data_IF_559707871468
#
_entry.id   IF_559707871468
#
_cell.length_a   1.000
_cell.length_b   1.000
_cell.length_c   1.000
_cell.angle_alpha   90.00
_cell.angle_beta   90.00
_cell.angle_gamma   90.00
#
_symmetry.space_group_name_H-M   'P 1'
#
loop_
_entity.id
_entity.type
_entity.pdbx_description
1 polymer ?
#
# COMPACT_ATOMS: atom_id res chain seq x y z
N UNK A 1 18.17 -69.59 -17.93
CA UNK A 1 17.66 -69.03 -16.40
C UNK A 1 18.17 -67.58 -16.29
N UNK A 2 19.56 -67.50 -16.57
CA UNK A 2 20.55 -66.05 -15.84
C UNK A 2 19.74 -65.01 -16.50
N UNK A 3 19.44 -65.11 -18.19
CA UNK A 3 19.17 -63.55 -18.75
C UNK A 3 17.90 -62.82 -18.44
N UNK A 4 16.97 -64.07 -17.58
CA UNK A 4 15.33 -63.31 -17.49
C UNK A 4 15.28 -62.48 -16.14
N UNK A 5 16.20 -63.01 -15.32
CA UNK A 5 16.24 -62.15 -14.09
C UNK A 5 17.21 -61.08 -14.20
N UNK A 6 18.06 -60.53 -14.94
CA UNK A 6 18.72 -59.56 -15.32
C UNK A 6 18.20 -58.48 -16.00
N UNK A 7 16.56 -59.03 -16.56
CA UNK A 7 15.96 -57.88 -17.21
C UNK A 7 14.89 -57.48 -16.52
N UNK A 8 14.27 -58.13 -15.62
CA UNK A 8 13.40 -58.22 -14.38
C UNK A 8 13.88 -56.90 -13.37
N UNK A 9 15.44 -57.06 -13.15
CA UNK A 9 16.27 -56.02 -12.16
C UNK A 9 16.68 -54.81 -12.98
N UNK A 10 16.21 -55.12 -14.20
CA UNK A 10 16.60 -53.59 -15.02
C UNK A 10 15.57 -52.97 -14.94
N UNK A 11 14.22 -53.60 -14.94
CA UNK A 11 12.73 -52.22 -14.72
C UNK A 11 12.60 -52.05 -13.46
N UNK A 12 12.54 -52.65 -12.37
CA UNK A 12 12.63 -52.69 -10.95
C UNK A 12 13.97 -51.65 -10.71
N UNK A 13 14.64 -51.31 -11.54
CA UNK A 13 15.67 -50.30 -10.85
C UNK A 13 14.99 -49.21 -11.74
N UNK A 14 14.49 -49.02 -13.00
CA UNK A 14 14.49 -48.10 -14.08
C UNK A 14 12.86 -47.23 -12.92
N UNK A 15 11.94 -48.48 -12.58
CA UNK A 15 11.26 -47.67 -11.77
C UNK A 15 11.45 -46.97 -10.41
N UNK A 16 12.08 -47.50 -9.72
CA UNK A 16 13.11 -46.62 -8.79
C UNK A 16 13.71 -45.40 -8.89
N UNK A 17 14.17 -45.57 -10.16
CA UNK A 17 14.82 -44.02 -10.64
C UNK A 17 13.71 -43.15 -10.65
N UNK A 18 12.58 -43.95 -11.43
CA UNK A 18 11.39 -42.92 -11.90
C UNK A 18 10.56 -42.12 -10.77
N UNK A 19 10.34 -42.84 -9.44
CA UNK A 19 9.72 -42.80 -8.48
C UNK A 19 10.63 -41.74 -7.57
N UNK A 20 11.82 -41.95 -7.70
CA UNK A 20 12.83 -41.10 -7.09
C UNK A 20 12.57 -39.44 -7.83
N UNK A 21 12.59 -39.48 -8.72
CA UNK A 21 13.14 -38.21 -9.35
C UNK A 21 11.19 -38.01 -9.78
N UNK A 22 10.39 -38.86 -9.37
CA UNK A 22 9.02 -37.84 -9.32
C UNK A 22 9.04 -37.00 -7.81
N UNK A 23 9.36 -38.00 -6.92
CA UNK A 23 9.43 -37.56 -5.57
C UNK A 23 10.21 -36.39 -5.31
N UNK A 24 11.65 -36.40 -6.37
CA UNK A 24 12.41 -34.69 -6.07
C UNK A 24 11.48 -33.87 -6.95
N UNK A 25 10.94 -34.00 -8.00
CA UNK A 25 10.80 -32.71 -8.93
C UNK A 25 9.40 -32.57 -7.36
N UNK A 26 8.09 -33.19 -7.30
CA UNK A 26 7.22 -32.42 -5.80
C UNK A 26 8.55 -31.77 -4.93
N UNK A 27 8.98 -32.17 -4.64
CA UNK A 27 9.69 -31.49 -3.22
C UNK A 27 10.10 -30.11 -4.00
N UNK A 28 10.93 -30.54 -5.02
CA UNK A 28 11.81 -29.20 -5.45
C UNK A 28 10.81 -28.03 -5.82
N UNK A 29 9.43 -28.42 -6.80
CA UNK A 29 7.90 -27.73 -7.11
C UNK A 29 7.68 -27.07 -5.57
N UNK A 30 7.49 -27.82 -4.63
CA UNK A 30 6.76 -27.46 -3.57
C UNK A 30 7.44 -26.52 -2.87
N UNK A 31 8.90 -26.49 -2.63
CA UNK A 31 9.82 -25.53 -2.17
C UNK A 31 10.12 -24.37 -2.88
N UNK A 32 9.98 -24.23 -4.26
CA UNK A 32 10.12 -23.11 -5.01
C UNK A 32 9.05 -22.50 -5.61
N UNK A 33 8.04 -22.86 -4.80
CA UNK A 33 6.75 -22.54 -5.02
C UNK A 33 6.26 -21.26 -3.77
N UNK A 34 6.88 -22.25 -1.96
CA UNK A 34 6.80 -21.60 -0.92
C UNK A 34 7.74 -20.00 -0.70
N UNK A 35 8.82 -20.51 -1.72
CA UNK A 35 10.10 -19.24 -1.63
C UNK A 35 9.55 -18.35 -2.68
N UNK A 36 8.88 -18.98 -3.75
CA UNK A 36 8.26 -17.58 -4.50
C UNK A 36 6.80 -16.52 -4.10
N UNK A 37 6.10 -17.37 -3.41
CA UNK A 37 5.14 -16.63 -2.94
C UNK A 37 5.86 -15.67 -1.09
N UNK A 38 6.90 -16.12 -1.07
CA UNK A 38 7.48 -15.42 -0.05
C UNK A 38 8.60 -14.16 -0.13
N UNK A 39 8.89 -14.48 -1.54
CA UNK A 39 9.56 -13.34 -2.17
C UNK A 39 9.06 -12.18 -2.65
N UNK A 40 7.47 -12.77 -3.47
CA UNK A 40 6.17 -11.64 -3.41
C UNK A 40 6.01 -10.81 -2.00
N UNK A 41 5.71 -11.94 -1.04
CA UNK A 41 5.77 -10.97 0.35
C UNK A 41 6.51 -10.08 0.35
N UNK A 42 7.28 -10.41 0.12
CA UNK A 42 8.35 -9.12 1.24
C UNK A 42 9.03 -8.57 -0.14
N UNK A 43 8.54 -8.36 -1.22
CA UNK A 43 8.69 -7.38 -2.50
C UNK A 43 7.85 -6.34 -2.50
N UNK A 44 6.19 -6.97 -1.69
CA UNK A 44 5.05 -5.79 -1.65
C UNK A 44 5.57 -5.00 -0.19
N UNK A 45 6.23 -5.78 0.71
CA UNK A 45 6.29 -4.85 1.57
C UNK A 45 7.58 -3.82 1.49
N UNK A 46 8.52 -4.14 0.79
CA UNK A 46 9.70 -3.41 0.42
C UNK A 46 8.77 -2.41 -0.60
N UNK A 47 7.82 -2.54 -1.24
CA UNK A 47 7.29 -1.46 -2.21
C UNK A 47 6.83 -0.55 -1.33
N UNK A 48 5.42 -0.73 -0.20
CA UNK A 48 5.09 -0.11 0.65
C UNK A 48 5.71 0.86 1.53
N UNK A 49 6.83 0.33 1.57
CA UNK A 49 7.75 1.42 2.47
C UNK A 49 8.55 2.22 2.01
N UNK A 50 8.87 1.88 0.98
CA UNK A 50 9.32 2.84 0.01
C UNK A 50 8.51 3.78 -0.76
N UNK A 51 7.30 3.56 -0.96
CA UNK A 51 6.55 4.48 -1.33
C UNK A 51 5.91 5.69 -0.09
N UNK A 52 5.42 5.03 0.81
CA UNK A 52 5.13 5.94 2.15
C UNK A 52 6.65 6.67 2.43
N UNK A 53 7.97 6.16 2.51
CA UNK A 53 8.87 7.20 2.83
C UNK A 53 8.76 8.58 1.91
N UNK A 54 8.52 8.48 0.52
CA UNK A 54 8.63 9.02 -0.59
C UNK A 54 7.59 10.16 -0.11
N UNK A 55 6.48 9.13 -0.05
CA UNK A 55 5.25 10.28 -0.05
C UNK A 55 5.22 11.19 1.34
N UNK A 56 5.90 11.07 2.34
CA UNK A 56 6.28 11.33 3.74
C UNK A 56 7.06 12.39 3.38
N UNK A 57 8.38 12.10 3.01
CA UNK A 57 9.28 13.38 2.58
C UNK A 57 8.57 13.88 1.12
N UNK A 58 7.56 14.10 0.50
CA UNK A 58 7.85 14.89 -0.45
C UNK A 58 6.89 15.79 0.20
N UNK A 59 5.36 15.20 1.29
CA UNK A 59 4.51 16.03 2.16
C UNK A 59 5.42 17.07 2.88
N UNK A 60 6.85 17.10 3.61
CA UNK A 60 7.33 17.07 4.11
C UNK A 60 8.13 19.04 3.90
N UNK A 61 8.93 18.25 2.17
CA UNK A 61 9.82 19.53 2.06
C UNK A 61 8.75 20.47 1.35
N UNK A 62 7.99 20.04 0.48
CA UNK A 62 7.39 21.00 -0.13
C UNK A 62 5.90 21.39 0.47
N UNK A 63 4.72 20.59 0.54
CA UNK A 63 3.80 20.77 0.73
C UNK A 63 3.11 21.25 2.05
N UNK A 64 4.18 21.60 2.99
CA UNK A 64 4.30 21.76 4.51
C UNK A 64 5.03 23.50 4.64
N UNK A 65 5.95 23.41 3.35
CA UNK A 65 6.67 24.92 3.06
C UNK A 65 5.98 25.95 2.38
N UNK A 66 4.88 25.53 1.63
CA UNK A 66 4.42 26.10 0.78
C UNK A 66 3.28 27.10 1.14
N UNK A 67 2.55 26.81 2.32
CA UNK A 67 1.64 27.18 2.89
C UNK A 67 -0.07 26.44 2.20
N UNK A 68 -0.01 26.00 1.05
CA UNK A 68 -0.28 25.62 -0.22
C UNK A 68 -1.91 24.86 1.02
N UNK A 69 -1.55 24.05 1.91
CA UNK A 69 -2.80 23.37 2.74
C UNK A 69 -3.84 24.56 3.22
N UNK A 70 -3.32 25.86 3.33
CA UNK A 70 -4.43 26.46 4.52
C UNK A 70 -5.40 27.11 3.53
N UNK A 71 -4.71 26.73 2.12
CA UNK A 71 -5.61 27.37 0.78
C UNK A 71 -6.72 26.28 0.57
N UNK A 72 -6.83 25.16 1.07
CA UNK A 72 -7.73 24.39 0.76
C UNK A 72 -9.06 24.09 0.86
N UNK A 73 -8.89 25.07 2.31
CA UNK A 73 -10.32 24.94 2.60
C UNK A 73 -11.12 26.39 3.02
N UNK A 74 -11.95 26.51 2.14
CA UNK A 74 -12.27 28.42 2.30
C UNK A 74 -13.64 28.15 2.53
N UNK A 75 -14.36 29.11 3.76
CA UNK A 75 -15.30 29.64 4.52
C UNK A 75 -15.73 30.36 4.19
N UNK A 76 -17.11 30.75 3.33
CA UNK A 76 -17.58 32.02 3.20
C UNK A 76 -18.69 31.98 4.07
N UNK A 77 -18.97 33.55 4.70
CA UNK A 77 -19.48 33.64 5.46
C UNK A 77 -20.82 34.80 5.55
N UNK A 78 -21.94 34.68 6.25
CA UNK A 78 -22.76 35.51 6.12
C UNK A 78 -23.00 36.72 6.71
N UNK A 79 -23.79 37.62 6.49
CA UNK A 79 -23.47 39.08 6.75
C UNK A 79 -23.61 38.84 8.16
N UNK A 80 -23.89 37.65 9.13
CA UNK A 80 -24.06 37.45 10.51
C UNK A 80 -22.53 36.65 11.69
N UNK A 81 -21.54 36.72 10.03
CA UNK A 81 -20.40 36.03 10.42
C UNK A 81 -20.22 34.28 11.05
N UNK A 82 -21.37 34.22 10.27
CA UNK A 82 -22.02 32.18 10.77
C UNK A 82 -20.96 31.74 9.19
N UNK A 83 -20.43 30.58 9.04
CA UNK A 83 -19.99 29.70 8.13
C UNK A 83 -21.49 29.51 6.90
N UNK A 84 -21.65 30.39 6.14
CA UNK A 84 -22.70 29.95 4.79
C UNK A 84 -22.42 29.05 4.07
N UNK A 85 -21.50 28.83 3.67
CA UNK A 85 -20.65 27.41 2.90
C UNK A 85 -19.40 27.14 3.20
N UNK A 86 -19.09 26.10 2.42
CA UNK A 86 -17.32 25.66 2.57
C UNK A 86 -17.16 25.03 1.59
N UNK A 87 -15.83 25.80 0.84
CA UNK A 87 -15.25 25.60 -0.71
C UNK A 87 -14.22 24.83 -0.49
N UNK A 88 -14.15 24.13 -1.19
CA UNK A 88 -12.48 22.99 -1.44
C UNK A 88 -11.89 23.85 -2.67
N UNK A 89 -10.60 24.56 -2.45
CA UNK A 89 -9.83 24.51 -3.79
C UNK A 89 -9.13 23.64 -4.16
N UNK A 90 -10.09 22.79 -5.29
CA UNK A 90 -9.81 21.77 -6.28
C UNK A 90 -8.52 22.04 -6.85
N UNK A 91 -8.42 23.34 -7.42
CA UNK A 91 -7.10 23.70 -7.77
C UNK A 91 -5.43 23.41 -7.05
N UNK A 92 -5.50 23.55 -5.84
CA UNK A 92 -4.52 23.56 -5.21
C UNK A 92 -4.51 22.19 -4.77
N UNK A 93 -5.99 21.27 -4.61
CA UNK A 93 -5.96 20.12 -4.11
C UNK A 93 -5.08 18.95 -5.29
N UNK A 94 -5.45 19.20 -6.69
CA UNK A 94 -4.52 18.62 -8.03
C UNK A 94 -3.26 19.32 -8.16
N UNK A 95 -2.90 20.31 -7.75
CA UNK A 95 -1.15 20.45 -7.82
C UNK A 95 -0.71 19.55 -6.85
N UNK A 96 -0.94 19.41 -5.30
CA UNK A 96 -0.62 18.79 -4.73
C UNK A 96 -0.43 17.18 -5.03
N UNK A 97 -1.55 16.96 -5.58
CA UNK A 97 -1.12 15.42 -6.16
C UNK A 97 -0.32 15.29 -7.00
N UNK A 98 -0.23 16.27 -8.27
CA UNK A 98 0.45 16.35 -9.29
C UNK A 98 1.67 15.98 -8.77
N UNK A 99 2.34 17.17 -7.55
CA UNK A 99 4.11 17.00 -7.52
C UNK A 99 4.13 15.80 -6.49
N UNK A 100 3.14 15.20 -6.02
CA UNK A 100 3.25 14.23 -4.71
C UNK A 100 4.08 13.06 -5.95
N UNK A 101 2.94 12.86 -7.12
CA UNK A 101 3.09 11.51 -8.21
C UNK A 101 4.13 12.08 -8.97
N UNK A 102 4.92 13.38 -9.24
CA UNK A 102 5.92 13.42 -9.73
C UNK A 102 7.41 12.89 -8.82
N UNK A 103 6.87 13.35 -7.36
CA UNK A 103 8.18 12.77 -6.54
C UNK A 103 8.04 11.53 -6.65
N UNK A 104 7.55 10.64 -6.76
CA UNK A 104 7.17 8.86 -6.65
C UNK A 104 7.96 8.74 -7.86
N UNK A 105 7.35 8.90 -8.62
CA UNK A 105 8.24 8.73 -10.08
C UNK A 105 9.00 8.92 -10.31
N UNK A 106 10.32 10.15 -9.86
CA UNK A 106 11.69 10.81 -10.02
C UNK A 106 12.28 10.10 -9.08
N UNK A 107 11.62 9.91 -7.66
CA UNK A 107 12.65 8.71 -6.66
C UNK A 107 12.73 7.46 -7.20
N UNK A 108 11.82 6.94 -7.99
CA UNK A 108 11.64 5.61 -8.13
C UNK A 108 12.36 5.55 -9.60
N UNK A 109 13.01 6.47 -10.03
CA UNK A 109 14.14 6.74 -11.36
C UNK A 109 15.19 6.62 -10.92
N UNK A 110 16.28 6.99 -9.77
CA UNK A 110 16.80 7.76 -9.36
C UNK A 110 17.95 7.77 -8.25
N UNK A 111 16.74 6.75 -7.47
CA UNK A 111 17.76 6.60 -6.31
C UNK A 111 18.76 4.96 -6.51
N UNK A 112 19.89 5.02 -5.78
CA UNK A 112 20.24 3.66 -5.89
C UNK A 112 20.78 3.78 -4.28
N UNK A 113 20.13 3.75 -3.45
CA UNK A 113 19.81 3.53 -1.88
C UNK A 113 19.59 1.98 -1.11
N UNK A 114 20.83 1.91 -0.45
CA UNK A 114 20.66 0.52 0.24
C UNK A 114 20.15 0.77 2.03
N UNK A 115 18.33 1.63 1.83
CA UNK A 115 18.32 1.25 3.31
C UNK A 115 17.61 -0.06 3.69
N UNK A 116 17.23 -1.04 2.97
CA UNK A 116 16.44 -1.86 4.16
C UNK A 116 17.46 -3.49 4.18
N UNK A 117 16.65 -4.25 4.77
CA UNK A 117 17.28 -5.51 5.34
C UNK A 117 17.51 -6.49 3.99
N UNK A 118 17.04 -6.17 2.82
CA UNK A 118 17.54 -6.70 1.81
C UNK A 118 17.91 -5.86 0.74
N UNK A 119 19.20 -6.75 -0.03
CA UNK A 119 19.77 -5.28 -1.04
C UNK A 119 18.83 -5.49 -2.21
N UNK A 120 18.52 -4.17 -2.68
CA UNK A 120 17.63 -3.06 -3.68
C UNK A 120 18.51 -2.38 -4.44
N UNK A 121 18.20 -2.34 -6.00
CA UNK A 121 18.76 -1.53 -6.82
C UNK A 121 17.77 -1.36 -8.00
N UNK A 122 17.85 -0.05 -8.58
CA UNK A 122 16.74 0.91 -9.36
C UNK A 122 18.02 0.23 -11.45
N UNK A 123 16.85 -0.18 -11.94
CA UNK A 123 17.69 -0.63 -13.11
C UNK A 123 16.29 -0.44 -14.40
N UNK A 124 16.62 0.78 -15.05
CA UNK A 124 15.55 0.77 -16.39
C UNK A 124 14.22 1.15 -15.46
N UNK A 125 14.10 1.61 -14.48
CA UNK A 125 12.73 2.39 -14.13
C UNK A 125 12.03 0.37 -13.43
N UNK A 126 13.08 -0.53 -13.03
CA UNK A 126 12.96 -1.21 -11.95
C UNK A 126 13.15 -1.47 -11.03
N UNK A 127 12.44 -1.81 -9.96
CA UNK A 127 13.54 -2.22 -8.54
C UNK A 127 13.60 -3.85 -8.69
N UNK A 128 15.13 -4.09 -8.58
CA UNK A 128 15.69 -5.77 -8.43
C UNK A 128 15.64 -5.57 -7.18
N UNK A 129 15.06 -6.32 -6.39
CA UNK A 129 15.59 -7.13 -4.78
C UNK A 129 15.99 -8.56 -5.05
N UNK A 130 16.94 -8.54 -4.05
CA UNK A 130 17.47 -9.73 -4.20
C UNK A 130 17.21 -10.51 -2.69
N UNK A 131 16.51 -11.58 -2.65
CA UNK A 131 16.32 -12.29 -1.42
C UNK A 131 16.59 -13.49 -1.35
N UNK A 132 17.29 -13.86 -0.40
CA UNK A 132 18.00 -15.33 0.00
C UNK A 132 16.68 -16.87 -0.44
N UNK A 133 17.24 -17.64 -1.45
CA UNK A 133 16.00 -18.48 -1.50
C UNK A 133 15.38 -19.17 -0.81
N UNK A 134 15.94 -19.24 0.87
CA UNK A 134 15.68 -19.64 1.99
C UNK A 134 14.77 -19.05 3.01
N UNK A 135 14.91 -18.15 2.62
CA UNK A 135 14.10 -16.79 3.46
C UNK A 135 12.40 -17.22 3.06
N UNK A 136 12.16 -17.97 3.29
CA UNK A 136 10.63 -18.71 3.61
C UNK A 136 10.72 -19.27 5.06
N UNK A 137 12.17 -19.71 5.54
CA UNK A 137 12.36 -20.56 6.38
C UNK A 137 12.29 -19.75 7.86
N UNK A 138 11.50 -19.80 9.22
CA UNK A 138 11.97 -19.30 10.45
C UNK A 138 13.25 -20.07 10.72
N UNK A 139 13.62 -20.33 10.13
CA UNK A 139 15.43 -20.92 10.96
C UNK A 139 16.30 -20.38 10.85
N UNK A 140 16.73 -19.57 12.00
CA UNK A 140 17.44 -18.30 11.78
C UNK A 140 19.08 -18.87 11.46
N UNK A 141 19.44 -19.98 11.39
CA UNK A 141 20.66 -20.08 10.35
C UNK A 141 20.64 -20.48 9.22
N UNK A 142 19.60 -20.45 8.81
CA UNK A 142 19.37 -20.91 7.34
C UNK A 142 18.75 -19.96 6.56
N UNK A 143 17.92 -18.74 6.96
CA UNK A 143 17.03 -18.11 6.75
C UNK A 143 18.26 -16.78 5.31
N UNK A 144 19.32 -16.80 5.75
CA UNK A 144 20.14 -16.01 4.90
C UNK A 144 20.83 -17.34 4.05
N UNK A 145 20.98 -18.40 4.05
CA UNK A 145 21.56 -19.24 2.97
C UNK A 145 21.00 -19.44 1.59
N UNK A 146 21.73 -20.40 0.64
CA UNK A 146 21.37 -20.30 -0.33
C UNK A 146 21.62 -19.32 -2.05
N UNK A 147 20.78 -19.52 -3.14
CA UNK A 147 21.37 -18.82 -4.18
C UNK A 147 20.10 -17.55 -3.37
N UNK A 148 20.91 -16.65 -4.00
CA UNK A 148 19.89 -15.10 -4.19
C UNK A 148 19.16 -14.92 -5.85
N UNK A 149 17.99 -14.80 -4.94
CA UNK A 149 16.73 -15.16 -6.16
C UNK A 149 16.81 -13.20 -6.12
N UNK A 150 16.56 -13.06 -7.58
CA UNK A 150 16.06 -11.73 -8.14
C UNK A 150 14.68 -11.19 -8.20
N UNK A 151 13.89 -10.77 -7.65
CA UNK A 151 12.54 -9.99 -7.74
C UNK A 151 12.47 -8.97 -9.25
N UNK A 152 11.92 -8.69 -9.97
CA UNK A 152 12.13 -7.55 -10.47
C UNK A 152 10.89 -6.70 -10.07
N UNK A 153 10.77 -5.74 -9.69
CA UNK A 153 9.56 -5.15 -9.13
C UNK A 153 9.33 -3.90 -10.79
N UNK A 154 8.28 -4.25 -10.91
CA UNK A 154 7.64 -3.10 -12.25
C UNK A 154 6.99 -2.24 -11.83
N UNK A 155 7.06 -0.91 -11.62
CA UNK A 155 5.76 0.08 -11.66
C UNK A 155 4.71 0.16 -13.01
N UNK A 156 3.70 -0.09 -13.16
CA UNK A 156 3.54 0.40 -14.21
C UNK A 156 2.75 1.51 -13.87
N UNK A 157 3.39 2.62 -14.98
CA UNK A 157 3.36 4.05 -15.23
C UNK A 157 1.79 5.05 -14.30
N UNK A 158 1.13 4.30 -14.12
CA UNK A 158 -0.17 4.47 -13.86
C UNK A 158 -0.26 4.64 -12.46
N UNK A 159 -0.01 5.62 -11.78
CA UNK A 159 -0.25 6.04 -10.53
C UNK A 159 -1.74 6.44 -10.58
N UNK A 160 -2.76 6.16 -10.12
CA UNK A 160 -3.63 6.91 -10.02
C UNK A 160 -4.00 8.08 -8.79
N UNK A 161 -4.78 9.47 -9.03
CA UNK A 161 -4.42 9.63 -7.75
C UNK A 161 -5.81 10.92 -7.82
N UNK A 162 -6.48 10.76 -6.58
CA UNK A 162 -7.93 11.44 -6.28
C UNK A 162 -7.87 11.97 -4.55
N UNK A 163 -8.82 13.21 -4.89
CA UNK A 163 -8.79 13.71 -3.68
C UNK A 163 -10.44 12.86 -2.80
N UNK A 164 -10.15 12.45 -1.76
CA UNK A 164 -11.17 12.29 -1.12
C UNK A 164 -11.61 13.05 0.49
N UNK A 165 -13.22 13.32 0.44
CA UNK A 165 -12.99 14.06 1.34
C UNK A 165 -13.76 13.12 2.31
N UNK A 166 -13.50 13.40 3.59
CA UNK A 166 -14.94 12.62 4.73
C UNK A 166 -15.30 13.81 5.80
N UNK A 167 -16.72 13.77 5.89
CA UNK A 167 -17.35 14.48 6.38
C UNK A 167 -17.59 14.01 7.73
N UNK A 168 -17.92 14.06 9.16
CA UNK A 168 -17.80 13.21 10.22
C UNK A 168 -18.94 14.05 11.33
N UNK A 169 -19.75 13.74 11.99
CA UNK A 169 -20.05 14.86 12.95
C UNK A 169 -20.42 14.36 14.21
N UNK A 170 -19.85 14.96 14.59
CA UNK A 170 -19.90 15.44 16.62
C UNK A 170 -20.99 16.18 17.50
N UNK A 171 -22.09 15.29 17.50
CA UNK A 171 -23.32 16.07 18.64
C UNK A 171 -24.13 16.32 17.25
N UNK A 172 -24.81 17.68 17.74
CA UNK A 172 -26.00 18.49 16.99
C UNK A 172 -25.06 19.45 16.35
N UNK A 173 -24.14 19.69 16.70
CA UNK A 173 -23.36 21.09 15.81
C UNK A 173 -22.18 20.92 15.42
N UNK A 174 -21.22 20.28 15.64
CA UNK A 174 -20.03 19.85 15.51
C UNK A 174 -19.79 18.77 14.36
N UNK A 175 -19.13 19.58 13.25
CA UNK A 175 -18.64 18.56 12.27
C UNK A 175 -17.12 18.76 12.39
N UNK A 176 -16.61 17.67 11.35
CA UNK A 176 -14.89 17.31 11.75
C UNK A 176 -14.57 16.75 9.97
N UNK A 177 -14.14 18.00 9.08
CA UNK A 177 -14.09 17.80 7.83
C UNK A 177 -12.60 17.53 7.53
N UNK A 178 -11.85 16.44 6.99
CA UNK A 178 -10.97 15.37 6.41
C UNK A 178 -10.66 15.73 4.73
N UNK A 179 -9.30 16.31 5.16
CA UNK A 179 -9.61 16.05 3.15
C UNK A 179 -8.16 15.03 2.79
N UNK A 180 -8.34 14.22 1.93
CA UNK A 180 -7.67 13.54 2.12
C UNK A 180 -7.08 13.13 0.40
N UNK A 181 -5.72 13.13 -0.24
CA UNK A 181 -4.70 12.57 -1.50
C UNK A 181 -4.85 11.32 -1.03
N UNK A 182 -5.72 10.68 -2.25
CA UNK A 182 -5.42 9.16 -1.96
C UNK A 182 -4.66 9.22 -3.71
N UNK A 183 -4.05 7.45 -3.41
CA UNK A 183 -2.62 7.34 -4.32
C UNK A 183 -2.84 5.96 -4.04
N UNK A 184 -3.52 5.41 -5.62
CA UNK A 184 -3.26 3.93 -6.31
C UNK A 184 -2.27 3.42 -7.11
N UNK A 185 -1.31 2.86 -6.57
CA UNK A 185 -0.11 1.76 -7.19
C UNK A 185 -0.43 0.79 -7.61
N UNK A 186 -0.41 0.41 -8.87
CA UNK A 186 -0.28 -0.49 -9.61
C UNK A 186 1.37 -1.23 -9.98
N UNK A 187 1.55 -2.30 -9.40
CA UNK A 187 3.03 -2.46 -9.88
C UNK A 187 2.75 -4.04 -10.01
N UNK A 188 3.48 -4.69 -10.83
CA UNK A 188 3.87 -6.40 -11.35
C UNK A 188 5.00 -6.34 -10.70
N UNK A 189 5.03 -7.47 -9.65
CA UNK A 189 5.94 -8.49 -8.99
C UNK A 189 6.44 -9.47 -9.91
N UNK A 190 7.89 -9.78 -10.20
CA UNK A 190 7.87 -10.86 -11.46
C UNK A 190 9.33 -11.26 -10.68
N UNK A 191 8.75 -12.82 -10.17
CA UNK A 191 9.77 -13.28 -9.83
C UNK A 191 10.11 -14.98 -10.15
N UNK A 192 11.43 -15.90 -10.34
CA UNK A 192 11.30 -17.02 -10.72
C UNK A 192 10.09 -17.59 -10.69
N UNK A 193 9.12 -18.46 -12.06
CA UNK A 193 8.41 -19.09 -11.99
C UNK A 193 7.01 -18.13 -11.72
N UNK A 194 7.18 -16.91 -10.81
CA UNK A 194 5.76 -17.11 -10.93
C UNK A 194 5.41 -15.30 -11.03
N UNK A 195 4.34 -14.99 -11.40
CA UNK A 195 4.31 -12.79 -11.26
C UNK A 195 2.92 -12.85 -11.03
N UNK A 196 2.45 -11.41 -10.05
CA UNK A 196 1.74 -11.09 -9.26
C UNK A 196 1.85 -9.93 -9.23
N UNK A 197 0.69 -9.08 -9.96
CA UNK A 197 -0.23 -8.11 -9.79
C UNK A 197 -0.45 -7.04 -8.46
N UNK A 198 0.11 -6.36 -7.51
CA UNK A 198 -0.35 -5.91 -6.81
C UNK A 198 -0.68 -4.20 -7.00
N UNK A 199 -1.75 -3.90 -6.16
CA UNK A 199 -2.64 -2.62 -6.21
C UNK A 199 -2.28 -1.85 -4.40
N UNK A 200 -1.47 -1.17 -4.30
CA UNK A 200 -1.12 -0.50 -3.07
C UNK A 200 -1.68 0.67 -3.55
N UNK A 201 -2.79 1.03 -2.27
CA UNK A 201 -3.63 2.37 -1.86
C UNK A 201 -3.07 3.00 -0.79
N UNK A 202 -3.04 4.31 -0.72
CA UNK A 202 -2.34 4.87 0.46
C UNK A 202 -3.45 6.09 0.56
N UNK A 203 -3.97 7.04 1.80
CA UNK A 203 -4.77 7.66 1.82
C UNK A 203 -3.99 8.63 3.01
N UNK A 204 -3.35 9.68 2.23
CA UNK A 204 -3.08 10.83 3.16
C UNK A 204 -3.67 11.89 3.30
N UNK A 205 -3.71 11.90 4.75
CA UNK A 205 -4.66 13.22 5.35
C UNK A 205 -3.64 14.51 4.88
N UNK A 206 -4.51 15.67 4.39
CA UNK A 206 -3.72 16.94 3.89
C UNK A 206 -4.18 17.92 4.68
N UNK A 207 -5.72 17.98 5.44
CA UNK A 207 -6.03 19.06 6.17
C UNK A 207 -7.38 18.26 6.82
N UNK A 208 -7.59 18.96 8.18
CA UNK A 208 -8.59 18.31 9.21
C UNK A 208 -8.98 19.72 9.82
N UNK A 209 -10.51 20.30 9.49
CA UNK A 209 -11.02 21.38 10.49
C UNK A 209 -11.94 20.42 11.02
N UNK A 210 -12.01 21.19 12.55
CA UNK A 210 -13.46 20.70 13.26
C UNK A 210 -14.76 22.39 12.54
N UNK A 211 -15.26 22.34 12.85
CA UNK A 211 -16.71 23.31 12.53
C UNK A 211 -17.33 23.21 13.22
N UNK A 212 -17.51 24.03 14.32
CA UNK A 212 -18.87 24.00 14.85
C UNK A 212 -19.87 25.56 14.83
N UNK A 213 -21.22 24.69 14.54
CA UNK A 213 -22.23 25.13 14.20
C UNK A 213 -22.86 25.80 15.08
N UNK A 214 -23.98 26.47 14.85
CA UNK A 214 -24.98 27.17 16.29
C UNK A 214 -25.88 26.21 16.58
N UNK A 215 -25.70 25.84 18.07
CA UNK A 215 -27.18 25.13 18.39
C UNK A 215 -28.36 25.60 18.23
N UNK A 216 -29.16 25.33 17.15
CA UNK A 216 -30.56 25.22 16.56
C UNK A 216 -31.55 25.85 18.03
N UNK A 217 -31.97 26.65 18.41
CA UNK A 217 -32.61 27.28 19.19
C UNK A 217 -34.39 26.09 19.55
N UNK A 218 -34.51 25.16 18.54
CA UNK A 218 -35.48 24.02 18.68
C UNK A 218 -35.04 23.02 19.51
N UNK A 219 -33.50 23.11 19.33
CA UNK A 219 -32.75 21.75 20.07
C UNK A 219 -32.85 21.89 21.42
N UNK A 220 -32.79 22.87 22.37
CA UNK A 220 -33.31 23.33 23.73
C UNK A 220 -35.02 23.34 24.07
N UNK A 221 -35.93 23.60 23.27
CA UNK A 221 -37.63 24.22 24.22
C UNK A 221 -38.26 22.69 24.02
N UNK A 222 -37.97 21.93 23.12
CA UNK A 222 -38.58 20.72 22.23
C UNK A 222 -38.78 19.75 23.53
N UNK A 223 -38.02 19.05 24.86
CA UNK A 223 -38.28 18.68 25.74
C UNK A 223 -39.13 19.52 26.71
N UNK A 224 -40.27 19.51 26.55
CA UNK A 224 -41.44 19.47 27.77
C UNK A 224 -41.39 18.00 28.55
N UNK A 225 -40.78 18.62 29.68
CA UNK A 225 -40.61 17.62 30.68
C UNK A 225 -41.82 16.29 31.01
N UNK A 226 -41.81 15.32 31.16
CA UNK A 226 -43.16 14.24 30.85
C UNK A 226 -44.18 14.69 31.57
N UNK A 227 -43.40 15.87 33.00
CA UNK A 227 -44.65 16.16 34.23
C UNK A 227 -45.49 17.61 33.38
N UNK A 228 -45.10 17.77 32.37
CA UNK A 228 -46.33 18.72 31.44
C UNK A 228 -47.24 18.32 30.77
N UNK A 229 -47.36 16.93 30.62
CA UNK A 229 -47.89 16.00 30.05
C UNK A 229 -49.48 15.44 30.90
N UNK A 230 -49.41 15.66 32.34
CA UNK A 230 -50.12 15.05 32.94
C UNK A 230 -51.19 15.89 33.89
N UNK A 231 -51.07 17.25 33.53
CA UNK A 231 -52.22 18.43 34.00
C UNK A 231 -53.30 18.70 33.19
N UNK A 232 -53.77 18.24 32.45
CA UNK A 232 -54.87 18.54 31.82
C UNK A 232 -56.17 17.63 32.44
#
# INVERSE_FOLDING_TARGET
>A
MKLRKQSENRRTIIYLLLIIFLLTYTILSTIGKKSSDNIIEVSNTLINDLIIDIVNSSIKNNILKQNNINNLIEFNYNSQKEIESINYNIETAYDILVEVKNNILSTISNSNEYKYYYKYYINNNNIILEVPFYNYTSNIFIINLGPKIKSRINFLKTIDSSVKTVVKTYGINTIKLDIYASFTIISNIVVPFNKQEINNSFDILLTSKVINGKIPEYYGSGFKSESDIFNL
#
